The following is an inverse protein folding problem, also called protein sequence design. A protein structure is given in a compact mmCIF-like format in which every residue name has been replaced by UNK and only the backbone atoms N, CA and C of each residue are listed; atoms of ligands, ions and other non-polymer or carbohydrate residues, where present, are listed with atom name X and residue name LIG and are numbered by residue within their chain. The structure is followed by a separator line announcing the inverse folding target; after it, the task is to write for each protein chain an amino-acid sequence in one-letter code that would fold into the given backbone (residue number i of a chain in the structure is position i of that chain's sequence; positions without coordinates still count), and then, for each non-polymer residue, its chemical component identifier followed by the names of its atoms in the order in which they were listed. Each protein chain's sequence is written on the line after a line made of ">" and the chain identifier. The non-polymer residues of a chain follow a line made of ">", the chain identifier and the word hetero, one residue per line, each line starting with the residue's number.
data_IF_307337967136
#
_entry.id   IF_307337967136
#
_cell.length_a   1.000
_cell.length_b   1.000
_cell.length_c   1.000
_cell.angle_alpha   90.00
_cell.angle_beta   90.00
_cell.angle_gamma   90.00
#
_symmetry.space_group_name_H-M   'P 1'
#
loop_
_entity.id
_entity.type
_entity.pdbx_description
1 polymer ?
#
# COMPACT_ATOMS: atom_id res chain seq x y z
N UNK A 1 -4.22 29.90 -12.27
CA UNK A 1 -5.22 29.43 -11.22
C UNK A 1 -6.74 28.55 -11.36
N UNK A 2 -7.39 29.74 -12.02
CA UNK A 2 -9.17 29.66 -12.00
C UNK A 2 -8.95 28.03 -12.51
N UNK A 3 -8.80 27.72 -13.69
CA UNK A 3 -8.55 26.59 -14.60
C UNK A 3 -8.57 25.20 -13.50
N UNK A 4 -6.99 25.52 -12.98
CA UNK A 4 -6.52 24.48 -11.89
C UNK A 4 -7.60 24.22 -10.64
N UNK A 5 -8.08 25.04 -10.43
CA UNK A 5 -9.14 25.23 -9.49
C UNK A 5 -10.50 24.34 -9.81
N UNK A 6 -11.01 24.60 -11.02
CA UNK A 6 -11.95 24.11 -11.94
C UNK A 6 -11.62 22.25 -11.70
N UNK A 7 -10.12 21.61 -11.90
CA UNK A 7 -10.00 20.42 -12.37
C UNK A 7 -9.76 19.80 -11.10
N UNK A 8 -9.66 20.12 -9.86
CA UNK A 8 -9.57 19.65 -8.39
C UNK A 8 -10.97 18.95 -7.71
N UNK A 9 -10.75 17.44 -7.32
CA UNK A 9 -11.97 16.75 -7.16
C UNK A 9 -12.68 17.98 -6.29
N UNK A 10 -13.98 16.63 -6.30
CA UNK A 10 -15.31 17.38 -5.23
C UNK A 10 -14.41 16.89 -3.67
N UNK A 11 -15.48 17.20 -2.90
CA UNK A 11 -15.27 16.85 -1.35
C UNK A 11 -14.48 15.50 -1.43
N UNK A 12 -13.66 15.32 -0.15
CA UNK A 12 -13.25 13.40 0.19
C UNK A 12 -13.30 13.66 1.40
N UNK A 13 -14.03 12.50 1.85
CA UNK A 13 -14.24 12.33 3.07
C UNK A 13 -13.41 11.36 4.17
N UNK A 14 -12.82 10.29 2.84
CA UNK A 14 -11.86 9.37 3.53
C UNK A 14 -12.71 8.24 3.83
N UNK A 15 -13.60 7.76 3.83
CA UNK A 15 -14.61 6.83 4.05
C UNK A 15 -14.51 5.34 3.07
N UNK A 16 -14.27 5.46 1.88
CA UNK A 16 -14.43 4.61 0.86
C UNK A 16 -12.50 4.62 0.26
N UNK A 17 -11.44 3.86 0.40
CA UNK A 17 -10.43 3.66 -0.15
C UNK A 17 -9.81 3.38 -1.70
N UNK A 18 -11.06 2.96 -2.34
CA UNK A 18 -10.74 2.91 -3.67
C UNK A 18 -11.29 4.45 -4.22
N UNK A 19 -11.41 5.65 -3.77
CA UNK A 19 -11.58 6.43 -3.90
C UNK A 19 -10.44 7.24 -3.84
N UNK A 20 -9.78 7.00 -2.75
CA UNK A 20 -8.37 7.49 -2.60
C UNK A 20 -7.25 7.93 -3.77
N UNK A 21 -7.05 6.88 -4.32
CA UNK A 21 -5.82 6.89 -5.41
C UNK A 21 -6.27 7.89 -6.62
N UNK A 22 -8.23 7.69 -6.91
CA UNK A 22 -8.56 8.72 -7.86
C UNK A 22 -8.73 10.20 -7.49
N UNK A 23 -8.81 10.01 -5.55
CA UNK A 23 -8.53 11.74 -5.80
C UNK A 23 -7.40 12.45 -5.80
N UNK A 24 -6.05 11.59 -5.25
CA UNK A 24 -4.96 11.97 -5.32
C UNK A 24 -4.16 12.23 -6.98
N UNK A 25 -4.65 11.16 -7.71
CA UNK A 25 -4.40 11.27 -8.84
C UNK A 25 -4.90 12.56 -9.65
N UNK A 26 -6.16 12.86 -9.10
CA UNK A 26 -6.90 14.12 -9.92
C UNK A 26 -6.24 15.22 -9.47
N UNK A 27 -5.59 15.25 -8.04
CA UNK A 27 -4.89 16.42 -7.26
C UNK A 27 -3.60 16.45 -8.03
N UNK A 28 -2.77 15.66 -8.03
CA UNK A 28 -1.73 15.40 -8.58
C UNK A 28 -1.96 16.06 -10.24
N UNK A 29 -2.62 16.09 -10.96
CA UNK A 29 -2.84 16.33 -12.35
C UNK A 29 -3.25 17.77 -12.56
N UNK A 30 -4.39 18.43 -11.20
CA UNK A 30 -4.62 19.55 -11.48
C UNK A 30 -2.99 20.66 -10.86
N UNK A 31 -2.09 20.02 -10.06
CA UNK A 31 -0.87 20.86 -10.03
C UNK A 31 -0.01 20.62 -10.54
N UNK A 32 -0.06 19.51 -11.29
CA UNK A 32 0.98 19.68 -12.24
C UNK A 32 0.57 20.39 -13.56
N UNK A 33 -0.71 20.79 -13.65
CA UNK A 33 -1.05 22.18 -14.88
C UNK A 33 -1.21 23.08 -14.13
N UNK A 34 -0.23 23.62 -12.83
CA UNK A 34 -0.86 25.11 -12.62
C UNK A 34 0.96 25.72 -12.40
N UNK A 35 1.22 26.67 -12.06
CA UNK A 35 2.58 27.28 -12.32
C UNK A 35 2.66 27.77 -10.88
N UNK A 36 4.02 27.26 -10.35
CA UNK A 36 4.86 26.86 -9.16
C UNK A 36 4.22 28.19 -8.23
N UNK A 37 3.72 29.09 -8.63
CA UNK A 37 3.34 30.20 -7.36
C UNK A 37 1.75 29.87 -7.17
N UNK A 38 1.15 29.07 -7.74
CA UNK A 38 -0.08 29.08 -7.63
C UNK A 38 -0.24 28.04 -6.87
N UNK A 39 0.80 26.53 -6.54
CA UNK A 39 1.08 25.57 -6.02
C UNK A 39 0.41 26.01 -4.59
N UNK A 40 0.78 26.72 -4.23
CA UNK A 40 0.42 27.14 -2.65
C UNK A 40 -1.24 27.28 -2.37
N UNK A 41 -1.33 27.86 -3.08
CA UNK A 41 -3.49 28.29 -2.83
C UNK A 41 -3.69 27.23 -3.65
N UNK A 42 -3.48 26.34 -4.84
CA UNK A 42 -3.85 25.13 -4.98
C UNK A 42 -4.15 23.88 -3.87
N UNK A 43 -3.03 24.02 -2.77
CA UNK A 43 -3.18 23.61 -1.52
C UNK A 43 -3.75 23.54 -0.81
N UNK A 44 -4.20 24.47 -0.41
CA UNK A 44 -5.16 24.83 -0.21
C UNK A 44 -6.56 24.80 -0.31
N UNK A 45 -6.89 24.49 -1.51
CA UNK A 45 -7.98 24.45 -2.02
C UNK A 45 -7.90 22.95 -1.93
N UNK A 46 -7.19 22.00 -2.11
CA UNK A 46 -7.41 20.70 -1.62
C UNK A 46 -7.71 20.31 -0.16
N UNK A 47 -7.08 21.21 0.37
CA UNK A 47 -7.04 21.07 2.04
C UNK A 47 -8.46 21.22 2.72
N UNK A 48 -8.86 22.66 2.26
CA UNK A 48 -10.75 22.76 2.81
C UNK A 48 -11.54 21.96 1.66
N UNK A 49 -11.19 21.17 0.91
CA UNK A 49 -12.01 20.11 0.40
C UNK A 49 -12.29 18.44 1.06
N UNK A 50 -11.05 18.52 1.59
CA UNK A 50 -11.08 17.41 2.79
C UNK A 50 -12.19 17.27 4.13
N UNK A 51 -13.05 15.98 4.14
CA UNK A 51 -13.86 16.21 5.11
C UNK A 51 -13.81 14.58 6.11
N UNK A 52 -14.36 14.51 6.97
CA UNK A 52 -14.40 13.53 6.89
C UNK A 52 -13.25 12.63 8.16
N UNK A 53 -12.76 11.44 7.82
CA UNK A 53 -11.54 10.93 8.35
C UNK A 53 -10.24 11.58 7.42
N UNK A 54 -10.44 11.84 6.17
CA UNK A 54 -9.27 12.54 5.47
C UNK A 54 -9.32 14.08 6.46
N UNK A 55 -10.23 15.20 6.53
CA UNK A 55 -9.63 16.43 7.53
C UNK A 55 -9.18 15.80 8.67
N UNK A 56 -9.51 14.76 9.54
CA UNK A 56 -9.11 14.18 10.47
C UNK A 56 -7.48 14.03 10.43
N UNK A 57 -7.32 12.85 9.81
CA UNK A 57 -5.98 12.74 9.17
C UNK A 57 -4.60 13.87 9.01
N UNK A 58 -5.15 15.09 8.78
CA UNK A 58 -4.46 16.17 8.87
C UNK A 58 -4.89 17.62 9.59
N UNK A 59 -5.75 17.11 10.47
CA UNK A 59 -5.97 18.55 11.31
C UNK A 59 -4.73 19.13 12.80
N UNK A 60 -3.78 17.82 12.78
CA UNK A 60 -3.14 18.71 13.07
C UNK A 60 -1.82 18.69 12.82
N UNK A 61 -1.49 18.54 11.72
CA UNK A 61 -0.12 18.17 10.63
C UNK A 61 0.14 20.18 10.00
N UNK A 62 1.60 20.56 9.91
CA UNK A 62 1.76 21.59 9.66
C UNK A 62 1.88 20.91 8.05
N UNK A 63 0.85 21.19 7.07
CA UNK A 63 1.14 20.85 5.42
C UNK A 63 1.53 21.75 4.52
N UNK A 64 2.93 21.87 4.26
CA UNK A 64 3.34 23.10 3.24
C UNK A 64 3.41 22.56 1.61
N UNK A 65 3.92 21.38 1.72
CA UNK A 65 4.07 20.46 0.31
C UNK A 65 2.47 19.55 0.39
N UNK A 66 2.78 18.81 -1.00
CA UNK A 66 1.36 18.14 -1.77
C UNK A 66 2.13 17.27 -1.33
N UNK A 67 3.37 16.59 -1.40
CA UNK A 67 4.10 15.52 -0.81
C UNK A 67 3.67 14.78 0.84
N UNK A 68 3.47 16.04 1.30
CA UNK A 68 3.65 15.82 2.87
C UNK A 68 1.98 15.04 3.03
N UNK A 69 0.67 15.81 1.97
CA UNK A 69 -0.48 15.71 2.19
C UNK A 69 -0.82 14.54 1.93
N UNK A 70 0.09 14.05 0.21
CA UNK A 70 -0.35 12.77 -0.19
C UNK A 70 0.22 11.79 1.23
N UNK A 71 1.07 11.79 1.56
CA UNK A 71 1.59 11.23 2.98
C UNK A 71 0.93 10.95 4.15
N UNK A 72 -0.01 11.65 4.17
CA UNK A 72 -0.69 11.95 5.46
C UNK A 72 -1.68 11.32 5.51
N UNK A 73 -2.49 11.78 4.04
CA UNK A 73 -3.45 10.74 3.41
C UNK A 73 -3.13 9.55 3.50
N UNK A 74 -2.33 8.72 2.84
CA UNK A 74 -2.03 7.50 2.79
C UNK A 74 -2.04 6.39 4.07
N UNK A 75 -0.87 6.92 4.61
CA UNK A 75 -1.17 6.77 6.28
C UNK A 75 -1.96 6.88 7.40
N UNK A 76 -2.63 7.35 6.93
CA UNK A 76 -4.22 7.10 7.63
C UNK A 76 -5.50 6.85 7.13
N UNK A 77 -5.45 6.53 5.75
CA UNK A 77 -6.28 6.09 5.79
C UNK A 77 -6.45 4.60 4.68
N UNK A 78 -5.21 4.62 4.17
CA UNK A 78 -4.84 2.97 3.17
C UNK A 78 -4.83 2.40 4.71
N UNK A 79 -5.76 0.97 4.46
CA UNK A 79 -5.59 0.24 5.46
C UNK A 79 -3.89 -0.51 5.92
N UNK A 80 -3.72 0.20 6.63
CA UNK A 80 -2.53 -0.95 7.31
C UNK A 80 -3.38 -1.91 7.74
N UNK A 81 -2.72 -3.50 6.29
CA UNK A 81 -3.01 -4.53 6.08
C UNK A 81 -2.16 -4.79 7.72
N UNK A 82 -2.48 -4.78 9.00
CA UNK A 82 -1.87 -5.31 9.99
C UNK A 82 -1.21 -6.92 9.33
N UNK A 83 0.13 -6.27 10.50
CA UNK A 83 1.15 -7.34 9.61
C UNK A 83 0.54 -8.73 9.73
N UNK A 84 -0.19 -9.18 11.11
CA UNK A 84 -1.45 -9.83 11.78
C UNK A 84 -2.06 -10.26 9.78
N UNK A 85 -2.79 -9.51 9.26
CA UNK A 85 -3.52 -9.92 8.29
C UNK A 85 -3.18 -10.29 6.94
N UNK A 86 -2.14 -9.76 6.98
CA UNK A 86 -0.61 -10.15 5.90
C UNK A 86 -0.36 -11.57 6.19
N UNK A 87 0.31 -11.97 7.61
CA UNK A 87 0.57 -13.26 8.33
C UNK A 87 -0.11 -14.47 7.79
N UNK A 88 -2.25 -13.89 7.90
CA UNK A 88 -3.20 -14.73 7.55
C UNK A 88 -3.58 -15.40 6.24
N UNK A 89 -3.42 -14.04 5.45
CA UNK A 89 -3.43 -14.21 4.28
C UNK A 89 -2.22 -14.88 3.40
N UNK A 90 -1.42 -14.65 3.71
CA UNK A 90 -0.10 -15.57 3.63
C UNK A 90 -0.19 -17.06 3.57
N UNK A 91 -0.62 -17.56 5.03
CA UNK A 91 -0.95 -18.86 4.97
C UNK A 91 -2.23 -19.37 5.15
N UNK A 92 -2.95 -18.02 4.52
CA UNK A 92 -4.38 -19.00 3.81
C UNK A 92 -4.07 -19.37 2.76
N UNK A 93 -3.08 -18.24 1.43
CA UNK A 93 -2.91 -18.93 -0.36
C UNK A 93 -2.56 -20.21 0.05
N UNK A 94 -3.58 -20.49 -1.45
CA UNK A 94 -3.23 -21.69 -2.07
C UNK A 94 -3.29 -21.44 -3.65
N UNK A 95 -2.41 -22.35 -4.36
CA UNK A 95 -2.63 -22.49 -6.06
C UNK A 95 -3.79 -22.87 -6.30
N UNK A 96 -5.05 -21.84 -7.30
CA UNK A 96 -5.76 -21.86 -7.34
C UNK A 96 -5.85 -23.46 -8.49
N UNK A 97 -7.02 -23.68 -8.72
CA UNK A 97 -7.54 -24.52 -10.11
C UNK A 97 -7.10 -23.73 -11.16
N UNK A 98 -6.49 -24.12 -12.39
CA UNK A 98 -6.12 -23.57 -13.32
C UNK A 98 -5.22 -22.60 -13.59
N UNK A 99 -4.54 -22.43 -12.31
CA UNK A 99 -3.97 -20.94 -12.15
C UNK A 99 -2.18 -21.74 -12.56
N UNK A 100 -1.47 -21.03 -13.14
CA UNK A 100 0.05 -21.31 -13.21
C UNK A 100 1.05 -21.06 -12.55
N UNK A 101 1.54 -21.86 -12.09
CA UNK A 101 2.61 -21.73 -10.63
C UNK A 101 3.63 -20.04 -10.47
N UNK A 102 3.66 -19.91 -11.85
CA UNK A 102 4.30 -18.29 -11.77
C UNK A 102 3.19 -17.52 -11.20
N UNK A 103 2.29 -17.56 -11.41
CA UNK A 103 1.14 -16.70 -11.12
C UNK A 103 1.18 -16.75 -9.71
N UNK A 104 0.53 -18.00 -9.13
CA UNK A 104 0.78 -18.32 -7.51
C UNK A 104 2.22 -17.91 -7.04
N UNK A 105 3.06 -17.87 -7.58
CA UNK A 105 4.31 -17.32 -6.73
C UNK A 105 4.70 -16.26 -6.45
N UNK A 106 4.06 -15.04 -7.25
CA UNK A 106 3.96 -13.66 -7.75
C UNK A 106 3.49 -13.29 -6.55
N UNK A 107 2.22 -13.78 -6.64
CA UNK A 107 1.01 -13.69 -5.03
C UNK A 107 1.99 -13.71 -3.77
N UNK A 108 2.53 -15.19 -4.03
CA UNK A 108 3.18 -15.22 -2.44
C UNK A 108 4.85 -14.51 -2.19
N UNK A 109 4.62 -13.86 -3.33
CA UNK A 109 6.46 -12.95 -3.10
C UNK A 109 5.68 -11.07 -2.77
N UNK A 110 4.38 -10.90 -3.65
CA UNK A 110 3.88 -10.18 -3.32
C UNK A 110 3.89 -9.75 -1.46
N UNK A 111 3.18 -10.55 -0.69
CA UNK A 111 2.79 -11.10 0.27
C UNK A 111 3.97 -10.84 1.32
N UNK A 112 5.08 -11.43 0.62
CA UNK A 112 6.19 -11.60 1.06
C UNK A 112 6.86 -10.12 1.55
N UNK A 113 7.09 -9.57 0.49
CA UNK A 113 7.51 -8.28 0.18
C UNK A 113 6.98 -7.33 1.27
N UNK A 114 5.47 -7.30 1.56
CA UNK A 114 5.00 -6.35 2.33
C UNK A 114 5.30 -6.94 3.88
N UNK A 115 4.84 -8.06 4.13
CA UNK A 115 5.51 -8.56 5.45
C UNK A 115 6.73 -8.14 6.03
N UNK A 116 8.09 -8.08 4.91
CA UNK A 116 9.17 -7.73 5.53
C UNK A 116 9.09 -6.38 5.36
N UNK A 117 8.55 -5.39 4.74
CA UNK A 117 8.40 -4.20 4.75
C UNK A 117 8.55 -3.39 5.85
N UNK A 118 7.26 -4.69 6.30
CA UNK A 118 6.30 -3.52 7.53
C UNK A 118 7.43 -4.33 9.03
N UNK A 119 7.69 -5.72 8.98
CA UNK A 119 8.30 -6.20 10.42
C UNK A 119 9.66 -5.75 10.28
N UNK A 120 10.34 -5.10 9.58
CA UNK A 120 11.65 -4.90 9.22
C UNK A 120 11.72 -3.60 9.54
N UNK A 121 10.78 -2.54 9.31
CA UNK A 121 10.65 -0.30 9.51
C UNK A 121 11.25 -0.33 11.19
N UNK A 122 11.84 0.20 11.36
CA UNK A 122 12.40 0.64 12.37
C UNK A 122 13.44 -0.19 13.51
N UNK A 123 13.89 -1.15 12.46
CA UNK A 123 14.65 -2.10 12.94
C UNK A 123 15.95 -2.02 12.61
N UNK A 124 17.37 -2.60 13.56
CA UNK A 124 18.77 -2.66 13.14
C UNK A 124 18.58 -3.12 12.06
N UNK A 125 19.73 -3.06 11.08
CA UNK A 125 20.15 -3.90 10.39
C UNK A 125 20.41 -5.78 10.44
N UNK A 126 20.35 -5.91 11.02
CA UNK A 126 21.07 -7.08 12.22
C UNK A 126 19.51 -8.00 12.74
N UNK A 127 18.76 -7.06 12.90
CA UNK A 127 17.58 -7.66 13.02
C UNK A 127 16.51 -7.09 12.38
N UNK A 128 16.50 -6.51 11.15
CA UNK A 128 15.76 -6.43 10.06
C UNK A 128 16.38 -7.66 9.15
N UNK A 129 17.29 -8.08 9.00
CA UNK A 129 18.07 -9.35 7.91
C UNK A 129 17.34 -10.71 8.59
N UNK A 130 17.40 -11.04 10.08
CA UNK A 130 17.73 -11.59 10.98
C UNK A 130 15.70 -12.14 10.50
N UNK A 131 15.01 -11.28 10.39
CA UNK A 131 13.47 -11.01 10.35
C UNK A 131 13.12 -11.41 8.66
N UNK A 132 13.52 -10.86 7.74
CA UNK A 132 13.75 -10.75 6.97
C UNK A 132 13.66 -12.30 5.80
N UNK A 133 14.91 -13.02 6.73
CA UNK A 133 14.85 -14.58 6.63
C UNK A 133 14.43 -15.54 7.09
N UNK A 134 13.52 -14.93 8.21
CA UNK A 134 12.77 -15.74 8.49
C UNK A 134 11.35 -16.25 8.22
N UNK A 135 10.89 -14.95 7.18
CA UNK A 135 9.55 -14.54 6.73
C UNK A 135 9.97 -15.18 5.23
N UNK A 136 11.24 -15.20 4.42
CA UNK A 136 11.45 -16.06 3.43
C UNK A 136 11.23 -17.20 3.44
N UNK A 137 11.73 -17.86 4.57
CA UNK A 137 12.00 -19.14 4.68
C UNK A 137 10.53 -19.24 4.86
N UNK A 138 9.35 -18.91 5.77
CA UNK A 138 7.76 -19.39 6.06
C UNK A 138 7.21 -18.77 5.14
N UNK A 139 7.38 -18.13 3.98
CA UNK A 139 6.71 -17.88 2.51
C UNK A 139 7.25 -19.10 1.55
N UNK A 140 8.36 -19.51 1.70
CA UNK A 140 8.99 -20.85 0.53
C UNK A 140 8.18 -22.07 1.36
N UNK A 141 7.44 -22.11 2.78
CA UNK A 141 6.75 -23.38 3.05
C UNK A 141 5.88 -23.54 2.83
N UNK A 142 4.87 -22.00 2.98
CA UNK A 142 3.46 -21.83 2.75
C UNK A 142 3.50 -22.44 0.72
N UNK A 143 4.61 -21.98 0.40
CA UNK A 143 4.73 -22.18 -1.63
C UNK A 143 4.59 -23.78 -1.47
N UNK A 144 5.23 -24.55 -0.92
CA UNK A 144 5.32 -25.66 -1.13
C UNK A 144 3.89 -26.00 -1.23
N UNK A 145 3.29 -25.88 0.49
CA UNK A 145 2.40 -26.51 1.03
C UNK A 145 1.06 -26.19 0.57
N UNK A 146 1.13 -24.91 -0.05
CA UNK A 146 -0.39 -24.55 -1.22
C UNK A 146 -0.14 -24.80 -2.71
N UNK A 147 1.15 -25.45 -3.03
CA UNK A 147 0.79 -26.09 -4.40
C UNK A 147 0.06 -27.07 -4.80
N UNK A 148 -0.68 -27.11 -5.71
CA UNK A 148 -1.67 -28.40 -6.38
C UNK A 148 -1.00 -29.64 -6.19
N UNK A 149 -1.40 -30.70 -6.86
CA UNK A 149 -0.81 -31.54 -7.43
C UNK A 149 1.05 -32.15 -7.26
N UNK A 150 1.77 -30.76 -7.84
CA UNK A 150 2.89 -30.82 -8.00
C UNK A 150 3.92 -30.86 -6.32
N UNK A 151 2.94 -30.62 -5.72
CA UNK A 151 3.75 -30.49 -3.84
C UNK A 151 4.28 -31.90 -3.37
N UNK A 152 3.50 -32.72 -4.16
CA UNK A 152 3.77 -34.07 -3.97
C UNK A 152 5.27 -34.92 -4.50
N UNK A 153 5.62 -34.65 -5.93
CA UNK A 153 6.95 -34.47 -6.70
C UNK A 153 7.92 -33.55 -6.03
N UNK A 154 7.50 -32.47 -5.56
CA UNK A 154 8.76 -31.67 -4.66
C UNK A 154 9.36 -32.07 -3.34
N UNK A 155 8.39 -32.38 -2.88
CA UNK A 155 8.71 -33.24 -1.20
C UNK A 155 9.41 -34.43 -1.35
N UNK A 156 8.85 -35.28 -2.47
CA UNK A 156 9.23 -36.73 -2.88
C UNK A 156 10.86 -36.63 -3.19
N UNK A 157 11.22 -35.56 -3.17
CA UNK A 157 12.67 -35.20 -4.63
C UNK A 157 13.76 -34.38 -3.32
N UNK A 158 12.91 -33.90 -2.27
CA UNK A 158 14.58 -33.58 -1.37
C UNK A 158 13.35 -33.86 0.58
N UNK A 159 13.71 -34.99 0.64
CA UNK A 159 12.86 -35.85 1.72
C UNK A 159 13.34 -35.29 3.14
#
# INVERSE_FOLDING_TARGET
>A
LEAALKLLPGSFSGDKQEELEIFLEKCEFALACAHDHEQARLLQGIQVRLTGKARQAVKFKEIKLWAELKEALKSALEPQRTTTYLFSELYSTRQKIGEDVTNYANRIEQLQTLIIEQETSGHSWEVAQALGTSIKKQSIQVFIEGLGPLKDFIKARNP
#
